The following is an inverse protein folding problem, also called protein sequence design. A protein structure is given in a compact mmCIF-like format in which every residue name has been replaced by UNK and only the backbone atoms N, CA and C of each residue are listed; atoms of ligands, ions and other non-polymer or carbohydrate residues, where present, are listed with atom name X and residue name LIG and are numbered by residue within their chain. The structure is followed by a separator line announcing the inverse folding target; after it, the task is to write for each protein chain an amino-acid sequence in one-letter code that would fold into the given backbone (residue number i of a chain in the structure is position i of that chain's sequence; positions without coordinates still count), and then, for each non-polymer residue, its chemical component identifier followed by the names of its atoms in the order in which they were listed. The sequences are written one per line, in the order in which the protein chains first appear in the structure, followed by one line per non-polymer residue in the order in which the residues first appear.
data_IF_636649628125
#
_entry.id   IF_636649628125
#
_cell.length_a   1.000
_cell.length_b   1.000
_cell.length_c   1.000
_cell.angle_alpha   90.00
_cell.angle_beta   90.00
_cell.angle_gamma   90.00
#
_symmetry.space_group_name_H-M   'P 1'
#
loop_
_entity.id
_entity.type
_entity.pdbx_description
1 polymer ?
#
# COMPACT_ATOMS: atom_id res chain seq x y z
N UNK A 1 10.83 -21.82 -29.75
CA UNK A 1 10.81 -20.56 -29.10
C UNK A 1 11.55 -20.87 -28.19
N UNK A 2 13.19 -20.04 -27.80
CA UNK A 2 13.96 -19.68 -26.59
C UNK A 2 13.03 -19.45 -25.49
N UNK A 3 13.49 -20.84 -24.28
CA UNK A 3 12.80 -20.29 -22.98
C UNK A 3 14.07 -19.38 -22.43
N UNK A 4 12.83 -18.47 -21.87
CA UNK A 4 13.38 -17.52 -20.61
C UNK A 4 14.04 -18.56 -19.74
N UNK A 5 15.19 -18.45 -18.95
CA UNK A 5 15.41 -19.16 -17.61
C UNK A 5 14.85 -18.19 -16.23
N UNK A 6 14.69 -18.98 -15.57
CA UNK A 6 13.96 -18.49 -14.60
C UNK A 6 14.48 -17.78 -13.52
N UNK A 7 16.02 -18.03 -13.74
CA UNK A 7 16.85 -17.00 -12.84
C UNK A 7 17.02 -15.36 -13.32
N UNK A 8 16.92 -15.75 -15.09
CA UNK A 8 16.74 -14.54 -15.62
C UNK A 8 15.35 -13.68 -15.07
N UNK A 9 14.36 -14.29 -15.15
CA UNK A 9 13.53 -13.48 -14.92
C UNK A 9 12.95 -13.07 -13.24
N UNK A 10 13.81 -13.61 -12.60
CA UNK A 10 14.07 -13.41 -10.99
C UNK A 10 14.56 -12.42 -10.72
N UNK A 11 15.75 -12.06 -11.48
CA UNK A 11 17.23 -11.13 -11.44
C UNK A 11 16.36 -10.27 -12.36
N UNK A 12 15.90 -9.64 -13.13
CA UNK A 12 15.09 -8.80 -13.36
C UNK A 12 14.20 -8.46 -12.82
N UNK A 13 13.55 -9.01 -12.59
CA UNK A 13 11.90 -8.92 -11.19
C UNK A 13 12.72 -8.24 -10.07
N UNK A 14 13.92 -8.58 -8.94
CA UNK A 14 14.51 -7.77 -8.04
C UNK A 14 15.38 -6.64 -8.70
N UNK A 15 15.82 -6.64 -9.88
CA UNK A 15 16.26 -5.44 -10.01
C UNK A 15 15.53 -4.31 -10.54
N UNK A 16 14.79 -4.52 -11.11
CA UNK A 16 13.32 -3.39 -11.62
C UNK A 16 12.41 -2.95 -10.01
N UNK A 17 12.73 -4.38 -8.89
CA UNK A 17 12.08 -3.46 -7.56
C UNK A 17 12.73 -2.93 -6.84
N UNK A 18 13.89 -2.90 -7.00
CA UNK A 18 15.38 -2.22 -6.35
C UNK A 18 15.04 -0.78 -6.58
N UNK A 19 14.96 -0.86 -8.56
CA UNK A 19 14.97 0.51 -9.46
C UNK A 19 14.29 1.56 -8.73
N UNK A 20 12.33 0.96 -8.45
CA UNK A 20 11.22 1.68 -7.96
C UNK A 20 11.66 2.23 -6.60
N UNK A 21 12.32 1.45 -5.81
CA UNK A 21 12.33 2.11 -4.35
C UNK A 21 13.44 3.06 -4.73
N UNK A 22 14.34 2.77 -5.11
CA UNK A 22 14.90 4.07 -5.02
C UNK A 22 14.61 5.10 -5.84
N UNK A 23 14.00 4.89 -6.77
CA UNK A 23 12.73 6.05 -7.63
C UNK A 23 12.04 6.94 -6.39
N UNK A 24 11.68 6.21 -5.31
CA UNK A 24 10.48 6.73 -3.97
C UNK A 24 11.62 7.56 -3.09
N UNK A 25 10.52 8.51 -3.08
CA UNK A 25 11.22 9.87 -2.40
C UNK A 25 10.17 9.77 -0.68
N UNK A 26 10.72 8.88 -0.17
CA UNK A 26 9.81 8.88 1.32
C UNK A 26 10.38 10.67 2.45
N UNK A 27 9.15 10.82 2.09
CA UNK A 27 8.87 12.69 3.24
C UNK A 27 7.95 12.19 3.84
N UNK A 28 7.67 12.99 4.91
CA UNK A 28 6.58 13.29 6.13
C UNK A 28 5.95 14.51 5.40
N UNK A 29 4.84 14.20 4.66
CA UNK A 29 4.43 15.32 3.88
C UNK A 29 2.72 15.17 3.92
N UNK A 30 1.92 16.27 4.54
CA UNK A 30 0.80 16.09 4.53
C UNK A 30 0.42 16.25 2.85
N UNK A 31 -0.57 14.94 3.01
CA UNK A 31 -1.74 14.85 1.87
C UNK A 31 -3.01 15.21 2.17
N UNK A 32 -3.12 15.95 0.63
CA UNK A 32 -4.55 16.64 0.70
C UNK A 32 -4.51 17.95 1.26
N UNK A 33 -5.49 18.10 0.98
CA UNK A 33 -5.94 20.16 1.78
C UNK A 33 -7.32 20.87 0.96
N UNK A 34 -7.03 22.02 1.28
CA UNK A 34 -8.50 22.44 0.30
C UNK A 34 -8.26 22.17 -0.93
N UNK A 35 -9.34 21.88 -1.65
CA UNK A 35 -9.27 21.52 -3.35
C UNK A 35 -8.88 20.24 -3.69
N UNK A 36 -7.97 19.83 -2.87
CA UNK A 36 -6.72 18.59 -3.45
C UNK A 36 -7.89 17.03 -2.59
N UNK A 37 -8.09 16.62 -4.09
CA UNK A 37 -8.64 15.56 -3.90
C UNK A 37 -8.17 13.78 -3.72
N UNK A 38 -8.32 13.51 -2.88
CA UNK A 38 -7.52 12.10 -2.39
C UNK A 38 -8.25 10.82 -2.41
N UNK A 39 -7.58 9.66 -3.64
CA UNK A 39 -8.13 9.04 -3.97
C UNK A 39 -7.43 7.79 -2.81
N UNK A 40 -8.44 6.93 -2.34
CA UNK A 40 -8.32 6.05 -0.51
C UNK A 40 -8.65 4.63 -1.44
N UNK A 41 -7.74 3.88 -1.34
CA UNK A 41 -8.18 2.26 -1.43
C UNK A 41 -7.47 1.51 -0.28
N UNK A 42 -7.91 0.25 -0.10
CA UNK A 42 -7.84 -0.72 0.57
C UNK A 42 -7.01 -1.91 0.24
N UNK A 43 -5.72 -2.43 0.22
CA UNK A 43 -5.54 -3.32 -0.26
C UNK A 43 -5.13 -4.69 0.44
N UNK A 44 -5.23 -5.32 0.87
CA UNK A 44 -4.77 -7.15 1.25
C UNK A 44 -3.76 -7.66 0.71
N UNK A 45 -2.42 -7.98 1.38
CA UNK A 45 -0.95 -8.21 0.84
C UNK A 45 -0.80 -9.17 1.59
N UNK A 46 -0.70 -10.50 0.72
CA UNK A 46 -0.55 -11.80 1.23
C UNK A 46 0.32 -12.48 0.21
N UNK A 47 1.23 -13.46 0.76
CA UNK A 47 2.49 -14.15 -0.13
C UNK A 47 1.53 -15.90 0.08
N UNK A 48 1.50 -16.36 -0.71
CA UNK A 48 1.40 -17.73 -0.79
C UNK A 48 2.51 -18.59 -1.32
N UNK A 49 2.60 -19.58 0.66
CA UNK A 49 3.92 -20.62 0.47
C UNK A 49 4.44 -21.43 -0.62
N UNK A 50 4.81 -21.25 -1.38
CA UNK A 50 5.24 -21.83 -2.51
C UNK A 50 4.28 -21.61 -3.62
N UNK A 51 3.91 -20.75 -3.75
CA UNK A 51 2.59 -20.48 -4.83
C UNK A 51 1.31 -21.61 -4.87
N UNK A 52 1.34 -22.61 -3.48
CA UNK A 52 0.09 -23.68 -3.55
C UNK A 52 -0.59 -23.83 -2.17
N UNK A 53 -1.39 -24.10 -1.88
CA UNK A 53 -2.46 -23.70 -0.62
C UNK A 53 -3.06 -23.00 -0.17
N UNK A 54 -3.58 -22.87 0.59
CA UNK A 54 -4.74 -22.12 1.98
C UNK A 54 -3.49 -21.16 1.64
N UNK A 55 -4.66 -19.56 1.70
CA UNK A 55 -4.15 -18.18 1.77
C UNK A 55 -3.96 -17.94 3.66
N UNK A 56 -2.72 -18.02 4.06
CA UNK A 56 -2.26 -17.63 5.39
C UNK A 56 -1.60 -16.33 5.42
N UNK A 57 -1.90 -15.34 6.60
CA UNK A 57 -1.36 -14.23 6.93
C UNK A 57 -1.25 -13.09 5.75
N UNK A 58 -2.15 -12.36 5.82
CA UNK A 58 -1.98 -11.44 5.09
C UNK A 58 -1.65 -9.75 5.79
N UNK A 59 -1.32 -8.94 5.17
CA UNK A 59 -1.03 -7.54 5.51
C UNK A 59 -2.40 -6.68 5.22
N UNK A 60 -3.09 -5.73 6.08
CA UNK A 60 -4.25 -4.98 5.18
C UNK A 60 -3.30 -3.62 4.84
N UNK A 61 -3.22 -3.09 3.93
CA UNK A 61 -2.54 -1.56 3.41
C UNK A 61 -3.53 -0.55 3.38
N UNK A 62 -3.66 0.05 3.66
CA UNK A 62 -4.61 1.73 3.54
C UNK A 62 -3.41 2.18 2.85
N UNK A 63 -3.98 2.97 1.28
CA UNK A 63 -3.05 3.20 0.57
C UNK A 63 -3.85 4.65 0.35
N UNK A 64 -3.22 5.65 -0.25
CA UNK A 64 -4.07 7.29 -1.00
C UNK A 64 -3.15 7.96 -1.65
N UNK A 65 -3.58 8.21 -2.53
CA UNK A 65 -3.18 8.91 -3.58
C UNK A 65 -3.73 10.11 -3.56
N UNK A 66 -3.12 11.48 -4.31
CA UNK A 66 -3.24 13.20 -4.99
C UNK A 66 -3.85 12.69 -5.81
N UNK A 67 -5.08 13.66 -6.78
CA UNK A 67 -5.39 13.85 -8.09
C UNK A 67 -4.93 15.23 -8.14
N UNK A 68 -3.67 15.17 -8.13
CA UNK A 68 -2.73 16.24 -8.37
C UNK A 68 -1.52 16.37 -9.13
N UNK A 69 -0.88 17.06 -9.62
CA UNK A 69 0.71 16.52 -10.67
C UNK A 69 1.64 16.15 -9.91
N UNK A 70 1.77 15.93 -8.94
CA UNK A 70 3.14 16.09 -7.65
C UNK A 70 2.38 14.55 -7.06
N UNK A 71 1.12 13.78 -7.55
CA UNK A 71 0.87 12.28 -7.08
C UNK A 71 1.46 11.57 -5.75
N UNK A 72 1.73 12.98 -4.75
CA UNK A 72 1.79 12.34 -3.39
C UNK A 72 1.22 11.18 -2.88
N UNK A 73 1.68 10.41 -2.34
CA UNK A 73 0.90 8.82 -1.86
C UNK A 73 1.55 8.53 -0.63
N UNK A 74 0.60 7.44 -0.18
CA UNK A 74 0.86 7.17 1.32
C UNK A 74 0.46 5.80 1.31
N UNK A 75 1.18 5.01 2.12
CA UNK A 75 0.87 3.36 2.36
C UNK A 75 1.33 2.92 3.72
N UNK A 76 0.36 2.79 4.49
CA UNK A 76 0.38 2.52 5.68
C UNK A 76 -0.33 1.48 6.03
N UNK A 77 0.41 0.77 6.92
CA UNK A 77 0.09 -1.06 7.09
C UNK A 77 -1.12 -1.20 8.40
N UNK A 78 -2.37 -2.05 8.51
CA UNK A 78 -3.01 -1.45 9.23
C UNK A 78 -2.67 -2.72 10.51
N UNK A 79 -2.30 -2.73 11.86
CA UNK A 79 -2.09 -3.23 12.36
C UNK A 79 -2.69 -3.64 13.33
N UNK A 80 -3.01 -5.69 12.83
CA UNK A 80 -4.01 -6.61 13.45
C UNK A 80 -5.02 -6.37 13.48
N UNK A 81 -6.08 -7.29 12.78
CA UNK A 81 -7.46 -7.01 13.29
C UNK A 81 -7.87 -8.57 14.16
N UNK A 82 -8.05 -8.26 15.33
CA UNK A 82 -8.66 -8.42 16.21
C UNK A 82 -9.81 -8.07 15.98
N UNK A 83 -11.14 -8.93 16.44
CA UNK A 83 -12.55 -8.85 15.52
C UNK A 83 -13.29 -7.56 16.70
N UNK A 84 -12.61 -6.66 16.98
CA UNK A 84 -12.52 -4.87 17.38
C UNK A 84 -13.50 -4.27 16.26
N UNK A 85 -14.36 -4.03 16.01
CA UNK A 85 -14.92 -2.98 14.86
C UNK A 85 -14.28 -1.94 15.05
N UNK A 86 -13.33 -1.25 15.54
CA UNK A 86 -12.46 0.06 15.63
C UNK A 86 -11.17 -0.56 14.56
N UNK A 87 -10.67 -1.73 14.49
CA UNK A 87 -9.35 -2.37 13.53
C UNK A 87 -9.55 -2.69 12.04
N UNK A 88 -11.05 -2.57 11.90
CA UNK A 88 -11.39 -2.75 10.45
C UNK A 88 -10.34 -1.55 9.56
N UNK A 89 -10.10 -2.35 8.74
CA UNK A 89 -9.82 -1.15 7.40
C UNK A 89 -10.52 -0.20 7.06
N UNK A 90 -11.75 -0.06 6.94
CA UNK A 90 -13.25 0.43 6.67
C UNK A 90 -13.07 1.57 8.00
N UNK A 91 -12.99 0.86 9.09
CA UNK A 91 -13.18 2.22 10.22
C UNK A 91 -11.40 2.76 10.45
N UNK A 92 -10.77 2.40 9.93
CA UNK A 92 -9.19 3.02 10.12
C UNK A 92 -9.36 3.83 9.46
N UNK A 93 -10.17 3.69 8.19
CA UNK A 93 -10.08 5.05 6.82
C UNK A 93 -10.94 6.17 7.49
N UNK A 94 -11.94 5.47 7.90
CA UNK A 94 -13.51 6.56 8.67
C UNK A 94 -12.38 7.44 9.95
N UNK A 95 -11.41 6.85 10.51
CA UNK A 95 -10.53 7.07 11.78
C UNK A 95 -9.59 8.25 11.16
N UNK A 96 -8.98 7.44 10.22
CA UNK A 96 -7.19 8.09 9.54
C UNK A 96 -8.11 9.67 8.70
N UNK A 97 -9.25 9.32 8.13
CA UNK A 97 -9.86 10.69 7.03
C UNK A 97 -10.47 11.76 8.00
N UNK A 98 -10.80 11.10 9.22
CA UNK A 98 -12.13 12.24 10.37
C UNK A 98 -10.80 13.03 10.83
N UNK A 99 -9.73 12.10 11.79
CA UNK A 99 -8.49 12.46 12.17
C UNK A 99 -8.01 13.59 11.67
N UNK A 100 -7.54 13.53 10.57
CA UNK A 100 -7.07 14.01 9.55
C UNK A 100 -7.75 15.32 9.25
N UNK A 101 -8.63 15.19 9.03
CA UNK A 101 -9.85 16.44 8.85
C UNK A 101 -9.67 17.53 10.34
N UNK A 102 -9.59 16.60 11.45
CA UNK A 102 -9.74 17.18 12.62
C UNK A 102 -8.64 17.60 13.24
N UNK A 103 -7.15 17.58 13.06
CA UNK A 103 -5.95 18.28 13.44
C UNK A 103 -5.74 19.36 12.86
N UNK A 104 -6.51 20.42 11.92
CA UNK A 104 -6.20 20.85 11.76
C UNK A 104 -7.55 22.15 11.09
#
# INVERSE_FOLDING_TARGET
MCGIQSESVTFWTFHLRELLADSLDFSDVKIGGDQVVVEIDETKLGKRKYNRGRVVDCVWVVGGIERTPEKKCFLVEVPDRSAEPSKTPISFLFYYVLLFNRLF
#
